data_IF_187868280367
#
_entry.id   IF_187868280367
#
_cell.length_a   1.000
_cell.length_b   1.000
_cell.length_c   1.000
_cell.angle_alpha   90.00
_cell.angle_beta   90.00
_cell.angle_gamma   90.00
#
_symmetry.space_group_name_H-M   'P 1'
#
loop_
_entity.id
_entity.type
_entity.pdbx_description
1 polymer ?
#
# COMPACT_ATOMS: atom_id res chain seq x y z
N UNK A 1 -1.12 -10.10 -16.65
CA UNK A 1 -0.93 -9.54 -15.51
C UNK A 1 0.30 -9.37 -15.12
N UNK A 2 1.10 -8.19 -14.52
CA UNK A 2 2.28 -7.62 -13.93
C UNK A 2 2.65 -8.52 -12.58
N UNK A 3 4.11 -8.18 -12.54
CA UNK A 3 4.64 -8.41 -11.47
C UNK A 3 5.71 -7.67 -10.74
N UNK A 4 6.03 -7.17 -9.64
CA UNK A 4 6.55 -6.40 -9.05
C UNK A 4 7.46 -7.69 -8.27
N UNK A 5 9.00 -7.71 -8.41
CA UNK A 5 9.63 -8.26 -7.75
C UNK A 5 10.24 -7.71 -6.65
N UNK A 6 9.96 -8.64 -5.53
CA UNK A 6 11.11 -8.08 -4.20
C UNK A 6 12.14 -9.20 -3.71
N UNK A 7 13.44 -8.56 -4.73
CA UNK A 7 14.62 -9.51 -4.48
C UNK A 7 14.62 -9.86 -2.88
N UNK A 8 14.84 -8.91 -2.51
CA UNK A 8 14.98 -9.31 -0.51
C UNK A 8 13.52 -9.19 -0.06
N UNK A 9 12.79 -10.13 0.65
CA UNK A 9 12.00 -9.50 1.69
C UNK A 9 12.34 -9.83 3.23
N UNK A 10 11.41 -9.96 3.86
CA UNK A 10 11.28 -10.50 5.25
C UNK A 10 12.46 -11.91 5.28
N UNK A 11 13.77 -12.36 6.16
CA UNK A 11 14.03 -13.70 5.94
C UNK A 11 15.03 -13.55 5.09
N UNK A 12 14.81 -12.17 4.26
CA UNK A 12 16.20 -12.63 2.77
C UNK A 12 15.23 -13.41 1.44
N UNK A 13 14.34 -13.37 1.25
CA UNK A 13 13.37 -14.44 1.12
C UNK A 13 13.35 -13.02 -0.24
N UNK A 14 13.58 -13.86 -1.67
CA UNK A 14 13.15 -13.25 -3.10
C UNK A 14 11.36 -13.49 -2.70
N UNK A 15 10.55 -13.20 -3.51
CA UNK A 15 9.27 -13.07 -3.84
C UNK A 15 8.71 -12.06 -5.32
N UNK A 16 7.94 -12.48 -5.67
CA UNK A 16 7.24 -12.20 -6.72
C UNK A 16 5.73 -11.81 -6.46
N UNK A 17 5.69 -10.59 -6.67
CA UNK A 17 4.01 -9.74 -6.14
C UNK A 17 3.27 -9.38 -7.01
N UNK A 18 2.35 -10.43 -7.35
CA UNK A 18 1.04 -10.17 -8.77
C UNK A 18 0.41 -8.64 -8.50
N UNK A 19 0.27 -7.73 -9.72
CA UNK A 19 -0.12 -6.32 -9.21
C UNK A 19 -0.72 -6.73 -11.29
N UNK A 20 -2.21 -5.97 -10.87
CA UNK A 20 -3.09 -5.55 -12.18
C UNK A 20 -2.35 -4.82 -12.65
N UNK A 21 -2.00 -4.80 -14.28
CA UNK A 21 -1.08 -3.70 -15.19
C UNK A 21 -1.83 -2.61 -15.37
N UNK A 22 -3.35 -2.87 -15.21
CA UNK A 22 -4.50 -1.74 -15.81
C UNK A 22 -5.27 -1.65 -15.04
N UNK A 23 -4.56 -1.60 -13.34
CA UNK A 23 -5.52 -1.21 -12.13
C UNK A 23 -4.86 0.34 -11.60
N UNK A 24 -5.50 0.45 -11.09
CA UNK A 24 -5.29 2.07 -10.17
C UNK A 24 -3.85 2.13 -9.69
N UNK A 25 -3.33 1.33 -9.30
CA UNK A 25 -2.10 1.04 -8.69
C UNK A 25 -1.04 0.89 -9.28
N UNK A 26 -0.99 0.38 -10.72
CA UNK A 26 0.03 0.50 -11.61
C UNK A 26 -0.48 1.43 -12.31
N UNK A 27 -1.04 2.25 -12.63
CA UNK A 27 -1.44 4.15 -12.87
C UNK A 27 -0.64 4.92 -12.04
N UNK A 28 -1.07 4.52 -10.86
CA UNK A 28 -0.42 5.26 -9.84
C UNK A 28 1.21 5.60 -9.51
N UNK A 29 1.82 4.04 -9.98
CA UNK A 29 3.18 3.88 -9.78
C UNK A 29 3.61 4.49 -11.19
N UNK A 30 3.22 4.05 -12.23
CA UNK A 30 3.88 4.89 -14.12
C UNK A 30 3.69 6.23 -13.43
N UNK A 31 2.57 7.10 -12.93
CA UNK A 31 2.94 8.38 -12.47
C UNK A 31 4.03 8.78 -11.91
N UNK A 32 4.10 8.35 -11.08
CA UNK A 32 5.32 8.53 -9.95
C UNK A 32 6.19 8.04 -10.72
N UNK A 33 7.19 6.91 -11.35
CA UNK A 33 7.70 7.09 -12.20
C UNK A 33 8.10 8.16 -13.04
N UNK A 34 6.83 8.80 -13.91
CA UNK A 34 7.58 9.37 -14.92
C UNK A 34 7.48 10.64 -13.91
N UNK A 35 7.09 10.79 -13.42
CA UNK A 35 7.03 12.36 -12.35
C UNK A 35 8.72 12.28 -11.68
N UNK A 36 9.21 11.41 -11.37
CA UNK A 36 10.71 10.88 -10.36
C UNK A 36 11.19 10.99 -11.15
N UNK A 37 11.70 10.15 -12.99
CA UNK A 37 12.28 10.44 -13.83
C UNK A 37 12.54 12.12 -14.94
N UNK A 38 11.38 12.85 -15.16
CA UNK A 38 10.68 13.54 -15.57
C UNK A 38 11.83 14.82 -13.74
N UNK A 39 11.19 14.75 -12.92
CA UNK A 39 11.95 15.96 -11.99
C UNK A 39 13.09 15.49 -11.92
N UNK A 40 13.74 14.65 -11.75
CA UNK A 40 14.91 13.76 -11.68
C UNK A 40 16.04 14.77 -12.10
N UNK A 41 15.85 15.73 -12.74
CA UNK A 41 16.53 16.61 -13.30
C UNK A 41 16.60 17.49 -12.36
N UNK A 42 18.08 17.82 -12.19
CA UNK A 42 20.12 17.37 -12.34
C UNK A 42 20.29 17.09 -10.65
N UNK A 43 19.14 16.81 -9.71
CA UNK A 43 19.57 17.25 -8.31
C UNK A 43 19.97 15.18 -7.91
N UNK A 44 19.35 14.24 -8.69
CA UNK A 44 19.80 12.76 -8.44
C UNK A 44 20.77 12.72 -9.49
N UNK A 45 21.73 12.73 -9.15
CA UNK A 45 23.15 12.16 -9.76
C UNK A 45 22.34 10.58 -9.55
N UNK A 46 21.84 10.35 -10.48
CA UNK A 46 21.45 8.92 -10.90
C UNK A 46 22.37 8.25 -12.09
N UNK A 47 23.76 7.85 -11.37
CA UNK A 47 25.23 7.23 -12.09
C UNK A 47 24.32 6.13 -13.54
N UNK A 48 25.25 6.43 -14.57
CA UNK A 48 24.76 5.84 -15.75
C UNK A 48 24.40 4.54 -15.64
N UNK A 49 25.40 3.79 -14.67
CA UNK A 49 25.61 1.90 -14.25
C UNK A 49 24.23 1.98 -13.48
N UNK A 50 24.09 2.82 -12.99
CA UNK A 50 22.57 2.41 -12.14
C UNK A 50 21.54 2.12 -12.91
N UNK A 51 21.16 3.05 -14.27
CA UNK A 51 20.40 3.22 -15.18
C UNK A 51 20.28 1.77 -16.50
N UNK A 52 21.84 1.22 -16.46
CA UNK A 52 21.85 -0.60 -16.59
C UNK A 52 21.62 -1.14 -15.45
N UNK A 53 21.70 -1.22 -14.94
CA UNK A 53 22.20 -2.82 -13.25
C UNK A 53 20.31 -2.40 -12.74
N UNK A 54 19.67 -2.15 -13.81
CA UNK A 54 18.10 -1.73 -13.24
C UNK A 54 18.22 -1.38 -12.13
N UNK A 55 19.01 -0.84 -10.93
CA UNK A 55 18.58 0.01 -10.30
C UNK A 55 18.48 1.07 -9.83
N UNK A 56 17.04 1.33 -10.19
CA UNK A 56 16.59 2.43 -9.67
C UNK A 56 16.40 2.88 -8.20
N UNK A 57 16.62 4.12 -8.34
CA UNK A 57 16.42 4.49 -6.59
C UNK A 57 15.17 4.97 -6.47
N UNK A 58 14.04 3.53 -6.81
CA UNK A 58 13.07 4.03 -5.86
C UNK A 58 12.73 4.10 -4.33
N UNK A 59 11.70 5.11 -4.42
CA UNK A 59 11.33 5.30 -3.09
C UNK A 59 12.46 5.91 -2.18
N UNK A 60 13.60 6.48 -2.44
CA UNK A 60 14.55 7.15 -2.08
C UNK A 60 14.25 8.41 -1.13
N UNK A 61 14.50 8.26 -0.35
CA UNK A 61 14.23 9.16 1.28
C UNK A 61 15.62 10.18 1.18
N UNK A 62 15.54 11.25 1.67
CA UNK A 62 16.77 12.79 1.32
C UNK A 62 17.05 12.22 3.10
N UNK A 63 18.31 11.97 3.43
CA UNK A 63 18.48 11.82 4.56
C UNK A 63 19.18 13.36 5.39
N UNK A 64 17.81 13.39 5.80
CA UNK A 64 18.10 15.37 6.56
C UNK A 64 19.12 15.46 7.54
N UNK A 65 19.34 14.40 8.58
CA UNK A 65 20.32 14.23 9.22
C UNK A 65 21.59 14.19 8.86
N UNK A 66 22.65 13.70 8.13
CA UNK A 66 23.63 13.63 7.59
C UNK A 66 23.90 14.88 6.81
N UNK A 67 25.34 15.44 7.01
CA UNK A 67 25.73 16.40 6.44
C UNK A 67 25.86 15.95 4.64
N UNK A 68 25.51 17.11 4.01
CA UNK A 68 25.04 17.16 2.47
C UNK A 68 23.97 16.65 1.70
N UNK A 69 23.12 16.03 3.32
CA UNK A 69 21.56 15.31 3.20
C UNK A 69 21.54 14.55 1.99
N UNK A 70 22.29 13.80 1.45
CA UNK A 70 22.03 12.48 0.40
C UNK A 70 21.26 12.13 0.32
N UNK A 71 20.98 11.42 -0.55
CA UNK A 71 19.73 10.76 -1.55
C UNK A 71 19.99 9.26 -1.38
N UNK A 72 19.20 8.67 -0.65
CA UNK A 72 19.86 6.97 -0.80
C UNK A 72 18.91 6.57 -0.83
N UNK A 73 18.76 4.79 -2.09
CA UNK A 73 17.98 4.20 -2.20
C UNK A 73 17.26 3.52 -1.11
N UNK A 74 15.74 3.32 -1.58
CA UNK A 74 14.53 2.99 -0.59
C UNK A 74 13.80 3.80 0.61
N UNK A 75 13.05 3.66 1.18
CA UNK A 75 12.31 4.35 2.26
C UNK A 75 12.36 3.64 3.48
N UNK A 76 13.30 4.11 4.46
CA UNK A 76 13.18 3.76 5.84
C UNK A 76 11.97 3.62 6.34
N UNK A 77 11.34 2.31 7.23
CA UNK A 77 10.60 2.06 7.71
C UNK A 77 9.71 3.48 8.81
N UNK A 78 10.52 4.35 8.93
CA UNK A 78 10.06 5.47 10.07
C UNK A 78 9.54 6.42 9.24
N UNK A 79 10.41 6.87 8.04
CA UNK A 79 9.77 7.70 7.19
C UNK A 79 8.25 7.14 6.64
N UNK A 80 8.14 6.23 6.01
CA UNK A 80 6.98 5.31 5.67
C UNK A 80 6.01 5.59 7.03
N UNK A 81 6.20 5.17 7.78
CA UNK A 81 5.42 5.16 8.87
C UNK A 81 4.99 6.54 9.40
N UNK A 82 5.56 7.78 9.28
CA UNK A 82 5.45 9.29 9.20
C UNK A 82 4.53 9.21 7.90
N UNK A 83 5.00 9.27 7.09
CA UNK A 83 4.05 9.63 5.65
C UNK A 83 2.25 8.58 5.55
N UNK A 84 2.18 7.33 6.06
CA UNK A 84 1.23 6.93 6.38
C UNK A 84 -0.01 7.50 7.21
N UNK A 85 0.61 8.35 8.47
CA UNK A 85 -0.03 8.94 9.81
C UNK A 85 -0.44 10.50 8.60
N UNK A 86 0.35 10.51 8.22
CA UNK A 86 0.09 12.21 7.49
C UNK A 86 -1.50 11.93 6.26
N UNK A 87 -1.14 10.63 5.42
CA UNK A 87 -1.88 9.94 4.40
C UNK A 87 -3.57 9.96 5.22
N UNK A 88 -3.36 9.32 6.51
CA UNK A 88 -4.55 8.89 7.19
C UNK A 88 -5.26 9.98 8.06
N UNK A 89 -4.69 10.89 8.17
CA UNK A 89 -5.14 12.51 8.84
C UNK A 89 -5.92 13.13 7.26
N UNK A 90 -5.31 13.11 6.43
CA UNK A 90 -5.63 13.82 5.21
C UNK A 90 -6.74 13.18 4.88
N UNK A 91 -6.91 11.52 5.13
CA UNK A 91 -8.04 10.79 4.43
C UNK A 91 -9.55 10.43 5.67
N UNK A 92 -9.33 11.17 7.29
CA UNK A 92 -10.14 11.24 8.03
C UNK A 92 -10.65 12.64 7.62
N UNK A 93 -10.06 13.60 7.18
CA UNK A 93 -10.22 15.15 7.09
C UNK A 93 -11.17 14.60 5.95
N UNK A 94 -11.15 14.32 4.80
CA UNK A 94 -11.99 14.27 3.85
C UNK A 94 -12.96 13.82 4.37
N UNK A 95 -13.22 12.58 4.79
CA UNK A 95 -14.36 11.80 5.03
C UNK A 95 -15.08 12.76 6.29
N UNK A 96 -14.49 13.41 6.93
CA UNK A 96 -15.32 14.18 8.15
C UNK A 96 -16.00 15.05 7.05
N UNK A 97 -15.62 15.82 6.34
CA UNK A 97 -16.01 16.75 5.60
C UNK A 97 -17.44 15.94 4.33
N UNK A 98 -17.17 15.03 4.06
CA UNK A 98 -18.65 14.16 3.70
C UNK A 98 -19.11 13.84 4.37
N UNK A 99 -19.12 13.85 6.04
CA UNK A 99 -20.08 13.14 6.62
C UNK A 99 -21.24 15.02 7.07
N UNK A 100 -20.37 15.98 6.96
CA UNK A 100 -21.03 17.31 7.03
C UNK A 100 -21.90 17.88 5.82
N UNK A 101 -21.65 17.33 5.26
CA UNK A 101 -22.88 17.14 3.64
C UNK A 101 -24.20 15.87 3.54
N UNK A 102 -23.41 15.18 4.26
CA UNK A 102 -24.62 14.03 4.07
C UNK A 102 -25.74 13.91 4.55
N UNK A 103 -26.76 13.60 4.16
CA UNK A 103 -28.24 13.98 4.90
C UNK A 103 -28.82 12.14 5.49
N UNK A 104 -27.99 11.51 4.74
CA UNK A 104 -28.28 9.80 5.15
C UNK A 104 -27.85 9.54 6.19
N UNK A 105 -28.47 9.13 7.46
CA UNK A 105 -28.18 8.65 8.61
C UNK A 105 -27.50 7.13 8.46
N UNK A 106 -28.07 6.60 7.87
CA UNK A 106 -27.20 5.18 7.61
C UNK A 106 -25.99 5.41 7.09
N UNK A 107 -25.38 6.22 5.86
CA UNK A 107 -24.63 6.72 5.22
C UNK A 107 -23.32 6.95 6.02
N UNK A 108 -24.25 8.29 7.11
CA UNK A 108 -23.42 8.77 8.08
C UNK A 108 -22.76 8.15 9.24
N UNK A 109 -23.81 7.14 9.42
CA UNK A 109 -22.84 6.06 10.33
C UNK A 109 -21.93 4.94 9.59
N UNK A 110 -21.93 5.13 7.92
CA UNK A 110 -20.86 3.66 7.68
C UNK A 110 -19.75 4.80 7.61
N UNK A 111 -19.50 6.13 6.95
CA UNK A 111 -18.48 7.40 7.51
C UNK A 111 -17.52 7.42 8.05
N UNK A 112 -18.61 7.27 9.58
CA UNK A 112 -18.05 7.11 11.17
C UNK A 112 -17.23 5.92 11.44
N UNK A 113 -17.82 4.86 10.41
CA UNK A 113 -16.88 3.31 10.86
C UNK A 113 -15.73 3.81 9.93
N UNK A 114 -16.08 4.13 8.96
CA UNK A 114 -14.53 4.47 8.03
C UNK A 114 -13.46 5.34 8.74
N UNK A 115 -13.88 6.58 9.57
CA UNK A 115 -12.98 7.31 10.24
C UNK A 115 -12.39 6.29 11.19
N UNK A 116 -12.72 5.71 11.99
CA UNK A 116 -12.42 4.45 12.98
C UNK A 116 -11.54 3.66 12.43
N UNK A 117 -11.61 2.77 11.25
CA UNK A 117 -10.84 2.46 10.62
C UNK A 117 -9.48 2.89 9.98
N UNK A 118 -9.84 4.39 9.44
CA UNK A 118 -8.77 5.26 8.89
C UNK A 118 -7.68 5.16 10.21
N UNK A 119 -8.18 5.47 11.28
CA UNK A 119 -7.97 5.80 12.26
C UNK A 119 -6.63 4.91 12.90
N UNK A 120 -7.33 3.78 12.79
CA UNK A 120 -6.33 2.52 13.10
C UNK A 120 -5.47 1.61 12.10
N UNK A 121 -5.28 2.30 10.46
CA UNK A 121 -5.01 1.67 9.38
C UNK A 121 -3.14 2.05 9.75
N UNK A 122 -2.75 0.94 9.29
CA UNK A 122 -1.53 0.41 9.65
C UNK A 122 -0.84 -0.60 8.25
N UNK A 123 0.26 -0.25 7.96
CA UNK A 123 1.27 -1.31 7.21
C UNK A 123 0.50 -2.77 6.95
N UNK A 124 0.36 -3.12 8.37
CA UNK A 124 -0.37 -4.64 8.45
C UNK A 124 -2.05 -4.66 8.11
N UNK A 125 -2.37 -3.75 8.90
CA UNK A 125 -4.09 -3.89 8.82
C UNK A 125 -4.26 -3.57 6.97
N UNK A 126 -3.82 -3.19 6.50
CA UNK A 126 -3.77 -2.89 4.96
C UNK A 126 -2.68 -4.42 4.21
N UNK A 127 -2.20 -4.96 4.69
CA UNK A 127 -1.95 -6.41 4.18
C UNK A 127 -2.97 -7.33 4.81
N UNK A 128 -3.48 -6.87 5.83
CA UNK A 128 -4.79 -8.07 6.20
C UNK A 128 -5.74 -7.82 5.34
N UNK A 129 -6.52 -6.95 5.32
CA UNK A 129 -7.34 -6.50 4.29
C UNK A 129 -6.95 -6.39 2.63
N UNK A 130 -5.95 -6.70 2.32
CA UNK A 130 -5.44 -7.26 0.92
C UNK A 130 -5.95 -8.49 0.77
N UNK A 131 -5.20 -9.24 1.95
CA UNK A 131 -4.86 -10.75 1.57
C UNK A 131 -6.94 -11.09 1.90
N UNK A 132 -7.95 -10.54 2.54
CA UNK A 132 -9.04 -11.10 2.82
C UNK A 132 -9.85 -10.48 1.19
N UNK A 133 -9.05 -9.38 0.64
CA UNK A 133 -9.78 -8.83 -0.77
C UNK A 133 -9.63 -10.24 -1.97
N UNK A 134 -8.17 -10.67 -1.47
CA UNK A 134 -8.16 -11.81 -2.49
C UNK A 134 -8.38 -12.81 -1.60
N UNK A 135 -8.86 -13.47 -0.99
CA UNK A 135 -9.85 -14.42 -0.62
C UNK A 135 -11.37 -14.34 -1.00
N UNK A 136 -11.49 -13.31 -0.67
CA UNK A 136 -13.13 -12.90 -1.73
C UNK A 136 -13.33 -12.88 -2.78
N UNK A 137 -12.36 -12.92 -3.55
CA UNK A 137 -12.00 -12.77 -4.83
C UNK A 137 -11.77 -14.65 -5.55
N UNK A 138 -12.21 -15.17 -4.36
CA UNK A 138 -11.63 -16.83 -5.04
C UNK A 138 -10.24 -17.27 -4.86
N UNK A 139 -9.35 -16.09 -4.34
CA UNK A 139 -8.00 -16.91 -4.34
C UNK A 139 -7.89 -18.09 -3.32
N UNK A 140 -7.06 -18.97 -3.51
CA UNK A 140 -6.63 -20.15 -2.93
C UNK A 140 -5.58 -19.22 -1.99
N UNK A 141 -5.48 -20.29 -0.63
CA UNK A 141 -4.84 -20.03 0.56
C UNK A 141 -2.80 -19.92 -0.12
N UNK A 142 -3.16 -20.71 -0.70
CA UNK A 142 -1.42 -20.94 -1.64
C UNK A 142 -1.05 -20.25 -2.51
N UNK A 143 -2.33 -19.18 -2.82
CA UNK A 143 -1.43 -17.91 -3.93
C UNK A 143 -1.72 -17.25 -2.70
N UNK A 144 -2.45 -16.66 -2.34
CA UNK A 144 -2.45 -15.97 -0.77
C UNK A 144 -1.17 -15.73 0.11
N UNK A 145 -0.57 -17.05 0.44
CA UNK A 145 1.05 -17.41 1.25
C UNK A 145 1.60 -16.97 0.33
N UNK A 146 1.70 -17.47 -1.27
CA UNK A 146 3.02 -16.64 -1.98
C UNK A 146 3.07 -15.47 -2.21
N UNK A 147 1.89 -14.56 -2.51
CA UNK A 147 1.90 -13.05 -2.75
C UNK A 147 2.37 -12.62 -1.45
N UNK A 148 2.27 -12.95 -0.32
CA UNK A 148 2.54 -12.41 0.86
C UNK A 148 4.23 -13.00 1.66
N UNK A 149 4.59 -14.24 0.72
CA UNK A 149 5.99 -14.36 1.12
C UNK A 149 6.13 -15.69 2.05
N UNK A 150 4.94 -16.04 2.70
CA UNK A 150 4.73 -16.77 3.95
C UNK A 150 5.30 -18.32 3.80
N UNK A 151 6.03 -19.06 3.81
CA UNK A 151 6.65 -20.18 4.16
C UNK A 151 5.74 -21.11 4.84
N UNK A 152 4.78 -20.89 5.41
CA UNK A 152 3.52 -21.86 6.11
C UNK A 152 2.76 -21.12 5.79
N UNK A 153 1.09 -22.10 5.23
CA UNK A 153 0.25 -21.48 5.28
C UNK A 153 -0.83 -21.44 6.13
N UNK A 154 -0.73 -21.97 7.06
CA UNK A 154 -1.14 -21.17 8.50
C UNK A 154 -0.83 -20.06 8.53
N UNK A 155 0.37 -19.45 8.48
CA UNK A 155 0.35 -17.91 8.67
C UNK A 155 -0.42 -17.13 7.99
N UNK A 156 -1.14 -17.16 6.21
CA UNK A 156 -1.73 -16.99 5.14
C UNK A 156 -2.98 -17.23 6.02
N UNK A 157 -3.50 -17.95 6.86
CA UNK A 157 -4.55 -18.66 7.34
C UNK A 157 -5.25 -17.34 8.35
N UNK A 158 -3.90 -16.96 9.04
CA UNK A 158 -4.43 -15.83 10.08
C UNK A 158 -5.00 -14.85 9.22
N UNK A 159 -4.68 -13.96 8.54
CA UNK A 159 -5.87 -13.28 7.48
C UNK A 159 -7.03 -13.71 7.15
N UNK A 160 -7.40 -15.22 7.17
CA UNK A 160 -8.97 -14.86 6.96
C UNK A 160 -9.50 -15.08 8.05
N UNK A 161 -9.21 -15.48 9.44
CA UNK A 161 -10.05 -15.41 10.66
C UNK A 161 -10.17 -14.32 11.49
N UNK A 162 -9.61 -12.88 11.03
CA UNK A 162 -10.15 -11.46 11.78
C UNK A 162 -11.03 -11.21 11.13
N UNK A 163 -12.55 -10.39 11.54
CA UNK A 163 -13.63 -10.20 11.28
C UNK A 163 -14.76 -10.60 9.76
N UNK A 164 -14.88 -11.61 10.53
CA UNK A 164 -16.15 -12.35 8.92
C UNK A 164 -17.43 -11.26 9.27
N UNK A 165 -17.94 -10.59 10.51
CA UNK A 165 -18.83 -9.88 10.28
C UNK A 165 -18.73 -8.24 9.90
N UNK A 166 -17.83 -7.54 10.02
CA UNK A 166 -17.33 -5.83 10.32
C UNK A 166 -17.39 -6.15 8.90
N UNK A 167 -16.30 -6.09 7.74
CA UNK A 167 -16.07 -6.05 6.31
C UNK A 167 -17.12 -6.12 5.20
N UNK A 168 -17.71 -7.25 5.77
CA UNK A 168 -18.50 -7.45 4.86
C UNK A 168 -20.22 -6.54 4.95
N UNK A 169 -20.32 -6.05 5.94
CA UNK A 169 -21.11 -4.74 6.15
C UNK A 169 -20.65 -3.13 4.94
N UNK A 170 -19.49 -3.30 5.53
CA UNK A 170 -19.27 -2.29 5.09
C UNK A 170 -18.77 -2.34 3.23
N UNK A 171 -18.15 -3.65 2.39
CA UNK A 171 -18.30 -4.01 0.96
C UNK A 171 -19.46 -4.06 0.46
N UNK A 172 -20.84 -4.72 1.15
CA UNK A 172 -21.98 -4.48 0.82
C UNK A 172 -22.67 -3.85 0.14
N UNK A 173 -21.87 -2.80 0.90
CA UNK A 173 -22.70 -0.99 0.32
C UNK A 173 -22.14 -0.14 -0.72
N UNK A 174 -20.63 -0.92 -0.80
CA UNK A 174 -19.85 -0.16 -2.02
C UNK A 174 -20.13 -0.66 -2.92
N UNK A 175 -20.62 -1.48 -3.20
CA UNK A 175 -20.77 -2.16 -4.57
C UNK A 175 -21.96 -2.43 -5.02
N UNK A 176 -23.14 -1.31 -4.60
CA UNK A 176 -24.18 -1.05 -4.50
C UNK A 176 -24.29 0.49 -5.55
N UNK A 177 -23.60 0.50 -6.54
CA UNK A 177 -23.52 1.83 -7.42
C UNK A 177 -22.97 0.90 -8.95
#
# INVERSE_FOLDING_TARGET
>A
GGAVTVRMGKGRKARRILIDLDGPTMRRLRAYLDTFYLTASPQVKVEPAAREAGSVLFLSARHRAKPGRPWEPGMQTVTMRKRMIALRQSAVALVRTQIEQESDPERSEALQDLIRDLETCSPHTLRHGLAYRLYAAGATTKTVARQFGHSRESTAMKYGKQKDKEIRGLMGRANRR
#
